data_IF_527630257882
#
_entry.id   IF_527630257882
#
_cell.length_a   1.000
_cell.length_b   1.000
_cell.length_c   1.000
_cell.angle_alpha   90.00
_cell.angle_beta   90.00
_cell.angle_gamma   90.00
#
_symmetry.space_group_name_H-M   'P 1'
#
loop_
_entity.id
_entity.type
_entity.pdbx_description
1 polymer ?
#
# COMPACT_ATOMS: atom_id res chain seq x y z
N UNK A 1 -14.35 -7.20 1.04
CA UNK A 1 -14.86 -6.16 1.91
C UNK A 1 -13.05 -5.37 1.67
N UNK A 2 -13.66 -3.65 1.75
CA UNK A 2 -12.67 -2.98 1.65
C UNK A 2 -13.13 -1.97 2.84
N UNK A 3 -11.79 -2.00 3.90
CA UNK A 3 -11.46 -1.05 4.87
C UNK A 3 -10.78 0.01 3.99
N UNK A 4 -11.45 1.12 4.77
CA UNK A 4 -11.76 2.89 4.51
C UNK A 4 -11.05 3.51 5.98
N UNK A 5 -9.94 4.48 5.86
CA UNK A 5 -9.65 5.38 7.26
C UNK A 5 -9.23 6.50 6.19
N UNK A 6 -9.55 7.15 7.85
CA UNK A 6 -8.71 8.77 7.18
C UNK A 6 -7.80 9.21 7.93
N UNK A 7 -6.85 9.10 7.88
CA UNK A 7 -5.79 9.65 8.20
C UNK A 7 -5.54 11.14 8.55
N UNK A 8 -5.77 11.73 9.91
CA UNK A 8 -5.80 12.98 10.39
C UNK A 8 -4.80 12.94 10.62
N UNK A 9 -3.76 12.85 10.48
CA UNK A 9 -2.15 13.18 11.19
C UNK A 9 -1.48 14.76 10.42
N UNK A 10 -2.29 15.12 9.45
CA UNK A 10 -1.95 16.54 8.78
C UNK A 10 -3.53 16.79 8.35
N UNK A 11 -3.46 18.04 7.75
CA UNK A 11 -4.49 18.54 7.12
C UNK A 11 -4.11 19.38 5.82
N UNK A 12 -4.64 18.96 4.48
CA UNK A 12 -5.79 18.14 4.40
C UNK A 12 -5.88 16.67 4.56
N UNK A 13 -6.65 16.13 5.18
CA UNK A 13 -6.27 14.38 5.62
C UNK A 13 -6.18 13.36 4.32
N UNK A 14 -5.61 12.48 4.48
CA UNK A 14 -5.58 11.71 3.40
C UNK A 14 -6.55 10.21 3.32
N UNK A 15 -6.87 9.82 2.38
CA UNK A 15 -7.48 8.61 2.45
C UNK A 15 -6.62 7.41 2.28
N UNK A 16 -7.15 6.44 3.12
CA UNK A 16 -6.26 5.07 3.11
C UNK A 16 -7.29 3.78 2.97
N UNK A 17 -6.94 3.08 2.46
CA UNK A 17 -7.69 1.95 2.38
C UNK A 17 -7.06 0.29 1.77
N UNK A 18 -7.75 -0.73 2.50
CA UNK A 18 -6.77 -1.97 2.04
C UNK A 18 -8.29 -3.07 1.97
N UNK A 19 -7.76 -4.24 1.19
CA UNK A 19 -8.67 -5.18 1.26
C UNK A 19 -8.52 -5.85 2.72
N UNK A 20 -10.01 -6.79 3.08
CA UNK A 20 -9.56 -7.98 3.99
C UNK A 20 -9.29 -9.09 3.94
N UNK A 21 -8.96 -9.22 2.68
CA UNK A 21 -8.16 -10.52 1.87
C UNK A 21 -7.24 -10.39 0.56
N UNK A 22 -6.86 -11.65 0.70
CA UNK A 22 -5.88 -11.69 -0.68
C UNK A 22 -6.45 -11.43 -2.18
N UNK A 23 -7.94 -12.04 -2.33
CA UNK A 23 -8.78 -11.66 -2.95
C UNK A 23 -9.62 -10.39 -3.46
N UNK A 24 -9.61 -9.38 -2.77
CA UNK A 24 -9.92 -8.31 -2.42
C UNK A 24 -8.55 -7.53 -3.01
N UNK A 25 -7.25 -8.04 -2.25
CA UNK A 25 -6.22 -7.03 -3.15
C UNK A 25 -6.03 -7.12 -4.34
N UNK A 26 -6.53 -8.58 -4.86
CA UNK A 26 -6.08 -8.58 -6.55
C UNK A 26 -6.95 -7.52 -6.85
N UNK A 27 -8.45 -7.80 -6.68
CA UNK A 27 -9.58 -6.46 -7.34
C UNK A 27 -8.90 -5.27 -6.86
N UNK A 28 -8.79 -4.30 -5.66
CA UNK A 28 -7.65 -3.58 -5.72
C UNK A 28 -6.53 -3.01 -5.97
N UNK A 29 -5.75 -4.36 -7.34
CA UNK A 29 -4.68 -3.89 -7.55
C UNK A 29 -5.01 -3.63 -9.08
N UNK A 30 -6.32 -4.72 -9.74
CA UNK A 30 -6.72 -4.64 -11.21
C UNK A 30 -7.48 -3.40 -11.12
N UNK A 31 -8.29 -2.64 -10.29
CA UNK A 31 -9.23 -1.29 -10.59
C UNK A 31 -8.44 -0.81 -9.47
N UNK A 32 -7.29 -0.28 -9.49
CA UNK A 32 -6.86 0.96 -8.54
C UNK A 32 -6.62 2.39 -9.32
N UNK A 33 -6.37 3.28 -9.00
CA UNK A 33 -6.21 4.96 -9.61
C UNK A 33 -4.55 4.79 -9.70
N UNK A 34 -4.49 5.59 -11.15
CA UNK A 34 -2.84 5.86 -10.89
C UNK A 34 -2.47 6.90 -10.15
N UNK A 35 -3.23 7.55 -9.17
CA UNK A 35 -3.12 8.63 -7.96
C UNK A 35 -2.70 7.74 -6.62
N UNK A 36 -3.33 6.40 -7.33
CA UNK A 36 -3.01 5.59 -5.36
C UNK A 36 -1.38 4.81 -5.35
N UNK A 37 -0.74 5.25 -3.69
CA UNK A 37 0.47 4.43 -3.44
C UNK A 37 0.20 3.46 -2.86
N UNK A 38 1.19 1.98 -3.12
CA UNK A 38 0.39 0.86 -2.86
C UNK A 38 1.37 0.77 -1.39
N UNK A 39 1.48 -0.12 -0.47
CA UNK A 39 2.33 -0.39 0.19
C UNK A 39 2.31 -2.07 0.96
N UNK A 40 3.39 -2.54 1.29
CA UNK A 40 3.52 -4.29 1.36
C UNK A 40 4.85 -4.07 2.54
N UNK A 41 4.80 -4.85 3.43
CA UNK A 41 6.07 -5.59 4.23
C UNK A 41 7.12 -6.05 3.30
N UNK A 42 7.75 -5.87 3.06
CA UNK A 42 9.04 -6.63 2.13
C UNK A 42 9.08 -8.19 2.72
N UNK A 43 9.31 -9.25 1.63
CA UNK A 43 9.27 -10.71 2.05
C UNK A 43 8.22 -11.27 2.89
N UNK A 44 7.39 -10.48 3.46
CA UNK A 44 6.52 -10.98 4.58
C UNK A 44 4.90 -10.83 4.07
N UNK A 45 4.50 -12.00 4.46
CA UNK A 45 2.68 -11.98 3.78
C UNK A 45 2.01 -10.70 4.98
N UNK A 46 1.41 -9.72 4.18
CA UNK A 46 0.84 -8.50 4.39
C UNK A 46 -0.66 -7.96 4.10
N UNK A 47 -1.22 -7.35 4.20
CA UNK A 47 -2.11 -6.55 3.83
C UNK A 47 -1.35 -5.81 2.96
N UNK A 48 -2.19 -5.23 1.45
CA UNK A 48 -2.07 -4.30 1.02
C UNK A 48 -2.48 -2.97 0.91
N UNK A 49 -1.87 -1.64 1.96
CA UNK A 49 -2.51 -0.99 1.91
C UNK A 49 -2.30 0.20 0.66
N UNK A 50 -3.12 1.28 0.53
CA UNK A 50 -3.41 2.05 -0.54
C UNK A 50 -3.30 3.84 0.15
N UNK A 51 -2.20 4.60 -0.23
CA UNK A 51 -2.78 6.02 0.07
C UNK A 51 -2.95 6.66 -0.90
N UNK A 52 -4.50 7.15 -1.19
CA UNK A 52 -5.22 8.03 -2.64
C UNK A 52 -4.35 9.69 -2.06
N UNK A 53 -3.59 9.72 -3.13
CA UNK A 53 -2.79 11.28 -3.38
C UNK A 53 -4.01 12.10 -3.53
N UNK A 54 -3.88 13.12 -3.15
CA UNK A 54 -4.73 14.45 -3.58
C UNK A 54 -4.99 14.72 -4.92
N UNK A 55 -5.79 15.79 -5.50
CA UNK A 55 -5.45 15.96 -7.19
C UNK A 55 -4.58 16.88 -7.39
N UNK A 56 -3.17 16.06 -8.40
CA UNK A 56 -1.90 17.07 -8.87
C UNK A 56 -0.47 17.13 -7.74
N UNK A 57 -1.33 16.12 -6.86
CA UNK A 57 -0.11 15.65 -5.65
C UNK A 57 0.62 14.66 -6.56
N UNK A 58 2.25 14.41 -6.07
CA UNK A 58 2.84 13.51 -6.67
C UNK A 58 3.47 12.74 -4.85
N UNK A 59 4.31 11.27 -4.80
CA UNK A 59 4.61 10.50 -4.10
C UNK A 59 5.80 11.72 -2.90
N UNK A 60 6.38 12.77 -4.04
CA UNK A 60 7.45 13.39 -3.31
C UNK A 60 6.77 14.31 -2.09
N UNK A 61 5.19 15.12 -2.66
CA UNK A 61 4.40 15.89 -2.24
C UNK A 61 4.48 15.24 -0.32
N UNK A 62 3.74 13.92 -0.32
CA UNK A 62 3.44 13.12 0.74
C UNK A 62 4.34 13.67 2.39
N UNK A 63 3.70 14.37 3.36
CA UNK A 63 4.26 14.09 4.35
C UNK A 63 4.83 12.98 5.22
N UNK A 64 5.96 12.44 5.65
CA UNK A 64 6.26 11.65 6.24
C UNK A 64 5.80 11.11 7.12
N UNK A 65 4.97 12.15 7.75
CA UNK A 65 4.46 11.26 8.76
C UNK A 65 3.04 10.64 8.20
N UNK A 66 2.64 10.62 7.38
CA UNK A 66 1.42 10.07 6.59
C UNK A 66 1.89 8.65 6.06
N UNK A 67 3.33 8.60 5.54
CA UNK A 67 3.99 7.46 4.70
C UNK A 67 4.07 6.66 6.01
N UNK A 68 4.39 7.32 7.28
CA UNK A 68 4.43 6.48 8.62
C UNK A 68 3.27 5.71 9.68
N UNK A 69 2.71 6.37 8.71
CA UNK A 69 0.98 6.04 9.43
C UNK A 69 0.68 4.96 8.13
N UNK A 70 0.93 4.80 6.62
CA UNK A 70 0.78 3.78 6.27
C UNK A 70 1.52 2.15 6.49
N UNK A 71 2.87 3.27 7.02
CA UNK A 71 3.72 1.66 7.25
C UNK A 71 3.29 0.87 8.23
N UNK A 72 2.81 2.07 9.36
CA UNK A 72 2.48 1.44 10.92
C UNK A 72 1.22 0.33 10.40
N UNK A 73 0.03 0.58 9.63
CA UNK A 73 -1.32 0.21 9.31
C UNK A 73 -0.85 -0.84 8.68
N UNK A 74 0.39 -1.03 7.68
CA UNK A 74 0.45 -2.04 6.60
C UNK A 74 1.39 -3.45 7.61
N UNK A 75 2.44 -2.62 8.69
CA UNK A 75 3.03 -3.54 9.86
C UNK A 75 2.19 -4.52 10.84
N UNK A 76 0.89 -3.54 11.23
CA UNK A 76 0.12 -4.42 12.14
C UNK A 76 -1.03 -5.04 11.17
N UNK A 77 -1.03 -5.26 10.27
CA UNK A 77 -1.56 -6.36 9.05
C UNK A 77 -1.21 -7.50 8.61
N UNK A 78 0.16 -7.23 9.27
CA UNK A 78 1.24 -8.63 8.61
C UNK A 78 1.06 -9.78 9.40
N UNK A 79 1.17 -11.01 8.73
CA UNK A 79 0.96 -11.94 9.67
C UNK A 79 2.23 -12.52 11.05
N UNK A 80 3.36 -12.36 10.05
CA UNK A 80 4.58 -12.13 10.87
C UNK A 80 5.34 -10.73 11.23
N UNK A 81 5.42 -9.78 10.27
CA UNK A 81 5.73 -8.37 10.68
C UNK A 81 5.29 -7.99 11.86
N UNK A 82 3.83 -7.83 12.24
CA UNK A 82 3.06 -7.54 13.39
C UNK A 82 4.02 -7.60 14.57
N UNK A 83 4.84 -8.81 14.77
CA UNK A 83 5.24 -9.27 15.74
C UNK A 83 6.95 -8.91 16.16
N UNK A 84 7.44 -8.36 14.62
CA UNK A 84 8.74 -8.38 14.75
C UNK A 84 8.80 -6.62 14.92
N UNK A 85 10.17 -6.42 15.56
CA UNK A 85 10.78 -5.12 16.06
C UNK A 85 11.10 -4.43 15.43
N UNK A 86 11.65 -4.47 14.33
CA UNK A 86 11.73 -4.20 13.04
C UNK A 86 11.66 -4.62 11.60
N UNK A 87 10.95 -3.70 10.61
CA UNK A 87 10.21 -4.42 9.17
C UNK A 87 10.72 -3.45 8.42
N UNK A 88 10.82 -3.84 7.09
CA UNK A 88 11.14 -3.06 6.08
C UNK A 88 9.60 -2.92 5.17
N UNK A 89 9.56 -1.59 4.92
CA UNK A 89 7.88 -1.52 4.43
C UNK A 89 8.37 -0.74 3.03
N UNK A 90 8.07 -1.83 1.64
CA UNK A 90 8.22 -1.05 0.45
C UNK A 90 6.74 -0.29 0.27
N UNK A 91 7.08 0.71 -0.71
CA UNK A 91 6.29 1.41 -1.38
C UNK A 91 6.24 1.78 -3.05
N UNK A 92 5.39 2.62 -3.74
CA UNK A 92 5.51 2.31 -5.05
C UNK A 92 4.30 3.01 -5.50
N UNK A 93 3.98 4.21 -6.58
CA UNK A 93 3.13 4.23 -7.28
C UNK A 93 2.42 3.06 -7.64
N UNK A 94 1.11 2.91 -7.95
CA UNK A 94 0.21 1.84 -8.07
C UNK A 94 0.41 1.15 -9.85
N UNK A 95 0.47 2.47 -11.17
CA UNK A 95 1.28 2.12 -11.79
C UNK A 95 2.72 1.77 -12.39
N UNK A 96 3.29 1.23 -10.70
CA UNK A 96 4.61 0.68 -11.11
C UNK A 96 4.44 -1.17 -10.99
N UNK A 97 3.01 -1.18 -10.45
CA UNK A 97 2.76 -2.58 -9.86
C UNK A 97 2.57 -3.63 -11.40
N UNK A 98 3.43 -4.52 -11.09
CA UNK A 98 3.08 -5.46 -12.72
C UNK A 98 2.26 -6.61 -11.84
N UNK A 99 1.23 -6.67 -12.26
CA UNK A 99 0.84 -8.62 -12.56
C UNK A 99 0.70 -8.89 -13.26
N UNK A 100 0.87 -10.27 -13.52
CA UNK A 100 1.03 -11.16 -14.84
C UNK A 100 -0.16 -12.39 -14.65
N UNK A 101 -0.42 -13.57 -15.11
CA UNK A 101 -1.16 -14.16 -15.43
C UNK A 101 -0.72 -15.49 -14.51
N UNK A 102 0.67 -15.60 -14.52
CA UNK A 102 1.05 -16.59 -13.86
C UNK A 102 1.47 -16.77 -13.03
N UNK A 103 1.28 -15.52 -12.20
CA UNK A 103 1.34 -14.78 -10.53
C UNK A 103 0.34 -15.41 -9.74
N UNK A 104 0.64 -15.81 -8.80
CA UNK A 104 -0.49 -16.08 -7.69
C UNK A 104 -1.20 -14.82 -6.88
N UNK A 105 -1.86 -15.38 -6.42
CA UNK A 105 -3.45 -14.56 -6.12
C UNK A 105 -2.92 -14.15 -4.78
N UNK A 106 -2.23 -12.69 -4.87
CA UNK A 106 -1.95 -11.49 -3.85
C UNK A 106 -0.29 -11.30 -4.41
N UNK A 107 0.30 -12.18 -5.21
CA UNK A 107 1.78 -11.91 -5.69
C UNK A 107 1.36 -10.43 -6.74
N UNK A 108 2.68 -9.51 -6.40
CA UNK A 108 2.81 -8.50 -7.36
C UNK A 108 4.21 -8.60 -7.67
N UNK A 109 4.98 -8.59 -8.65
CA UNK A 109 6.09 -7.18 -9.34
C UNK A 109 6.21 -6.30 -9.82
N UNK A 110 7.29 -5.97 -9.96
CA UNK A 110 7.07 -4.13 -10.01
C UNK A 110 7.72 -4.25 -11.66
N UNK A 111 7.37 -3.23 -12.69
CA UNK A 111 7.77 -2.50 -13.35
C UNK A 111 9.62 -2.30 -13.85
N UNK A 112 9.46 -1.24 -12.27
CA UNK A 112 11.13 -0.75 -11.95
C UNK A 112 11.41 -1.50 -10.47
N UNK A 113 12.51 -1.76 -10.08
CA UNK A 113 12.63 -2.11 -8.78
C UNK A 113 13.21 -0.81 -8.33
N UNK A 114 14.03 -0.42 -8.24
CA UNK A 114 14.73 0.80 -7.98
C UNK A 114 14.81 2.27 -8.82
N UNK A 115 13.89 3.22 -8.14
CA UNK A 115 13.80 4.37 -8.44
C UNK A 115 14.48 4.95 -7.25
#
# INVERSE_FOLDING_TARGET
MVFYFISNVVSPPYTLYMGADKHENEDLIKWGFPEDVWFHVDKLSSAHVYLRLHPGETLDDVPQVVIDDCAQLVKANSIQGTKMNNIDVVYTMWGNLKKTAGMDVGQVGFFRDKE
#
